data_IF_385556497164
#
_entry.id   IF_385556497164
#
_cell.length_a   1.000
_cell.length_b   1.000
_cell.length_c   1.000
_cell.angle_alpha   90.00
_cell.angle_beta   90.00
_cell.angle_gamma   90.00
#
_symmetry.space_group_name_H-M   'P 1'
#
loop_
_entity.id
_entity.type
_entity.pdbx_description
1 polymer ?
#
# COMPACT_ATOMS: atom_id res chain seq x y z
N UNK A 1 7.20 -1.53 -2.64
CA UNK A 1 5.99 -0.21 -1.72
C UNK A 1 4.51 -0.99 -2.08
N UNK A 2 3.71 -0.83 -1.31
CA UNK A 2 2.27 -1.16 -1.12
C UNK A 2 1.47 0.31 -1.88
N UNK A 3 0.31 -0.31 -2.54
CA UNK A 3 -0.65 1.11 -2.78
C UNK A 3 -1.97 0.86 -2.96
N UNK A 4 -2.70 1.37 -3.33
CA UNK A 4 -4.15 1.38 -3.65
C UNK A 4 -4.25 1.31 -5.52
N UNK A 5 -5.02 0.07 -6.06
CA UNK A 5 -5.69 0.60 -7.67
C UNK A 5 -6.83 0.11 -7.74
N UNK A 6 -7.67 1.24 -8.23
CA UNK A 6 -8.93 1.32 -8.36
C UNK A 6 -9.61 1.05 -9.56
N UNK A 7 -10.65 0.46 -9.92
CA UNK A 7 -11.73 -0.26 -10.50
C UNK A 7 -12.26 0.93 -11.32
N UNK A 8 -11.81 1.53 -12.67
CA UNK A 8 -12.48 3.05 -13.14
C UNK A 8 -14.02 2.46 -13.94
N UNK A 9 -14.16 1.23 -13.83
CA UNK A 9 -15.61 0.65 -14.55
C UNK A 9 -16.57 0.84 -13.28
N UNK A 10 -16.31 0.32 -12.13
CA UNK A 10 -17.19 0.66 -10.87
C UNK A 10 -16.99 1.85 -10.64
N UNK A 11 -16.11 2.58 -10.61
CA UNK A 11 -16.10 4.24 -10.37
C UNK A 11 -17.22 5.09 -11.28
N UNK A 12 -16.94 4.43 -12.35
CA UNK A 12 -18.46 5.33 -13.23
C UNK A 12 -19.47 4.86 -13.07
N UNK A 13 -19.60 3.52 -12.91
CA UNK A 13 -20.92 2.62 -12.17
C UNK A 13 -21.68 3.12 -11.46
N UNK A 14 -20.70 3.90 -10.08
CA UNK A 14 -20.95 4.46 -9.32
C UNK A 14 -21.10 5.55 -8.64
N UNK A 15 -21.05 6.31 -9.79
CA UNK A 15 -20.68 7.55 -10.38
C UNK A 15 -19.82 8.44 -9.10
N UNK A 16 -18.94 7.55 -8.87
CA UNK A 16 -17.86 8.19 -7.51
C UNK A 16 -16.46 9.74 -8.44
N UNK A 17 -16.45 10.12 -6.99
CA UNK A 17 -15.80 11.38 -7.35
C UNK A 17 -14.31 10.51 -7.99
N UNK A 18 -13.85 11.08 -8.72
CA UNK A 18 -12.43 11.00 -9.52
C UNK A 18 -11.44 10.68 -8.64
N UNK A 19 -10.75 9.88 -8.02
CA UNK A 19 -9.57 9.34 -7.44
C UNK A 19 -8.49 10.10 -6.98
N UNK A 20 -7.75 10.23 -8.58
CA UNK A 20 -7.09 11.43 -8.91
C UNK A 20 -6.98 12.67 -8.30
N UNK A 21 -8.29 13.15 -8.86
CA UNK A 21 -8.32 14.88 -8.27
C UNK A 21 -8.82 14.73 -6.97
N UNK A 22 -9.50 13.63 -6.00
CA UNK A 22 -8.69 13.85 -4.23
C UNK A 22 -7.24 13.78 -4.10
N UNK A 23 -6.41 12.73 -4.74
CA UNK A 23 -4.83 12.81 -4.54
C UNK A 23 -4.49 14.39 -4.49
N UNK A 24 -4.54 14.77 -5.83
CA UNK A 24 -4.23 16.47 -5.79
C UNK A 24 -4.33 17.25 -5.02
N UNK A 25 -5.74 17.15 -4.71
CA UNK A 25 -6.52 18.26 -3.69
C UNK A 25 -6.01 17.95 -1.83
N UNK A 26 -5.72 16.69 -2.38
CA UNK A 26 -4.91 16.10 -0.98
C UNK A 26 -6.03 15.89 0.23
N UNK A 27 -7.38 15.08 -0.66
CA UNK A 27 -8.68 15.01 -0.45
C UNK A 27 -8.85 13.36 -0.42
N UNK A 28 -7.54 12.94 -0.31
CA UNK A 28 -7.98 11.06 -0.66
C UNK A 28 -7.42 10.64 0.54
N UNK A 29 -8.25 10.46 1.93
CA UNK A 29 -8.48 10.26 3.20
C UNK A 29 -8.96 8.68 3.14
N UNK A 30 -8.60 8.52 4.30
CA UNK A 30 -9.48 7.16 4.87
C UNK A 30 -10.64 6.88 4.71
N UNK A 31 -11.12 7.87 5.21
CA UNK A 31 -12.96 8.86 5.59
C UNK A 31 -13.11 8.81 3.94
N UNK A 32 -12.51 9.06 3.38
CA UNK A 32 -12.85 9.41 2.08
C UNK A 32 -13.10 7.95 1.10
N UNK A 33 -11.94 7.27 1.56
CA UNK A 33 -11.98 5.56 0.83
C UNK A 33 -13.49 4.74 1.04
N UNK A 34 -13.58 5.00 2.47
CA UNK A 34 -14.17 4.32 2.97
C UNK A 34 -15.74 4.52 2.51
N UNK A 35 -16.01 5.97 2.32
CA UNK A 35 -17.45 6.37 1.94
C UNK A 35 -17.52 5.81 0.07
N UNK A 36 -16.50 5.66 -0.31
CA UNK A 36 -16.31 5.04 -1.25
C UNK A 36 -16.56 3.98 -1.71
N UNK A 37 -15.71 3.38 -1.07
CA UNK A 37 -15.97 1.79 -0.80
C UNK A 37 -17.44 1.34 -0.19
N UNK A 38 -17.91 1.89 0.72
CA UNK A 38 -19.48 1.63 1.54
C UNK A 38 -20.33 1.99 -0.25
N UNK A 39 -20.55 3.24 -0.87
CA UNK A 39 -21.17 2.99 -1.90
C UNK A 39 -20.96 1.95 -3.32
N UNK A 40 -19.74 1.38 -3.10
CA UNK A 40 -19.76 0.38 -4.02
C UNK A 40 -19.83 -0.98 -3.51
N UNK A 41 -20.51 -1.06 -2.72
CA UNK A 41 -20.31 -2.63 -2.00
C UNK A 41 -21.77 -2.94 -2.76
N UNK A 42 -22.04 -4.47 -2.81
CA UNK A 42 -23.19 -5.28 -3.01
C UNK A 42 -23.23 -6.23 -3.31
N UNK A 43 -24.31 -6.86 -2.83
CA UNK A 43 -24.76 -8.37 -2.93
C UNK A 43 -25.52 -8.61 -4.11
N UNK A 44 -24.71 -9.30 -5.09
CA UNK A 44 -24.60 -9.65 -6.35
C UNK A 44 -25.95 -10.36 -6.89
N UNK A 45 -26.24 -11.40 -5.92
CA UNK A 45 -26.75 -12.40 -5.58
C UNK A 45 -28.54 -12.57 -5.45
N UNK A 46 -28.32 -11.58 -4.19
CA UNK A 46 -29.80 -11.23 -3.49
C UNK A 46 -29.97 -12.05 -2.59
N UNK A 47 -29.13 -13.19 -1.67
CA UNK A 47 -30.14 -13.74 -1.14
C UNK A 47 -29.44 -13.43 0.36
N UNK A 48 -28.72 -11.84 0.61
CA UNK A 48 -28.44 -11.44 1.75
C UNK A 48 -27.44 -11.77 2.18
N UNK A 49 -26.55 -12.63 2.24
CA UNK A 49 -24.91 -12.89 2.25
C UNK A 49 -24.15 -12.30 1.68
N UNK A 50 -22.76 -11.84 1.64
CA UNK A 50 -21.92 -11.96 1.68
C UNK A 50 -21.04 -12.59 1.36
N UNK A 51 -20.69 -13.03 0.26
CA UNK A 51 -19.58 -14.12 -0.49
C UNK A 51 -18.52 -13.36 -1.45
N UNK A 52 -17.13 -14.63 -1.70
CA UNK A 52 -16.57 -14.03 -2.67
C UNK A 52 -17.17 -14.33 -4.00
N UNK A 53 -18.45 -14.12 -4.36
CA UNK A 53 -18.83 -13.81 -5.54
C UNK A 53 -19.70 -12.74 -5.62
N UNK A 54 -19.73 -11.96 -4.23
CA UNK A 54 -20.36 -10.62 -4.41
C UNK A 54 -19.59 -9.16 -4.70
N UNK A 55 -19.88 -7.92 -4.31
CA UNK A 55 -19.32 -7.16 -4.97
C UNK A 55 -19.14 -6.19 -3.50
N UNK A 56 -18.01 -6.19 -3.66
CA UNK A 56 -17.00 -5.44 -2.25
C UNK A 56 -16.22 -4.10 -2.30
N UNK A 57 -16.30 -3.33 -1.49
CA UNK A 57 -15.91 -1.90 -1.66
C UNK A 57 -13.87 -1.81 -1.54
N UNK A 58 -13.44 -2.71 -0.76
CA UNK A 58 -12.50 -3.57 -0.68
C UNK A 58 -11.64 -4.69 -0.30
N UNK A 59 -11.08 -5.20 -1.29
CA UNK A 59 -10.32 -6.47 -1.26
C UNK A 59 -8.99 -5.94 -0.81
N UNK A 60 -8.27 -7.06 0.15
CA UNK A 60 -6.70 -7.46 0.30
C UNK A 60 -6.07 -8.32 1.08
N UNK A 61 -5.11 -8.72 0.91
CA UNK A 61 -4.88 -10.18 1.15
C UNK A 61 -4.71 -10.60 2.97
N UNK A 62 -5.40 -11.30 3.27
CA UNK A 62 -5.58 -11.75 4.36
C UNK A 62 -4.40 -11.52 5.52
N UNK A 63 -3.19 -11.91 4.65
CA UNK A 63 -1.88 -12.33 5.08
C UNK A 63 -1.44 -10.21 5.85
N UNK A 64 -1.87 -9.39 5.20
CA UNK A 64 -1.30 -7.96 4.70
C UNK A 64 -2.47 -7.50 6.19
N UNK A 65 -3.63 -7.59 6.22
CA UNK A 65 -4.62 -7.03 6.84
C UNK A 65 -4.30 -5.62 6.89
N UNK A 66 -4.67 -4.91 7.87
CA UNK A 66 -5.21 -3.52 7.96
C UNK A 66 -3.84 -2.90 7.92
N UNK A 67 -2.70 -3.25 7.41
CA UNK A 67 -1.50 -2.50 7.83
C UNK A 67 -1.36 -1.49 6.69
N UNK A 68 -1.85 -1.61 5.41
CA UNK A 68 -1.65 -0.30 4.95
C UNK A 68 -2.28 0.95 5.42
N UNK A 69 -3.51 1.20 5.96
CA UNK A 69 -4.36 1.90 6.77
C UNK A 69 -3.39 2.41 8.01
N UNK A 70 -2.81 2.19 8.96
CA UNK A 70 -1.80 2.46 9.62
C UNK A 70 -0.29 3.33 8.97
N UNK A 71 -0.04 2.73 7.76
CA UNK A 71 1.61 3.01 7.14
C UNK A 71 0.80 4.30 6.22
N UNK A 72 -0.65 4.58 5.56
CA UNK A 72 -1.10 5.84 5.52
C UNK A 72 -1.30 6.94 6.51
N UNK A 73 -1.49 6.20 7.22
CA UNK A 73 -1.56 7.43 8.41
C UNK A 73 -0.28 7.56 9.26
N UNK A 74 0.64 7.64 8.60
CA UNK A 74 2.36 7.70 9.15
C UNK A 74 2.41 7.09 10.45
N UNK A 75 1.86 6.52 11.05
CA UNK A 75 2.22 5.44 11.91
C UNK A 75 3.40 4.46 11.74
N UNK A 76 4.58 4.66 12.73
CA UNK A 76 5.99 3.65 12.81
C UNK A 76 5.63 2.85 13.81
N UNK A 77 6.05 1.17 13.84
CA UNK A 77 6.57 0.71 15.18
C UNK A 77 7.51 1.54 15.85
N UNK A 78 8.91 2.06 15.30
CA UNK A 78 9.93 2.81 15.71
C UNK A 78 10.05 4.00 15.28
N UNK A 79 10.58 4.63 16.34
CA UNK A 79 11.25 6.31 16.30
C UNK A 79 12.76 6.15 17.00
N UNK A 80 13.45 6.85 16.21
CA UNK A 80 15.26 7.15 16.55
C UNK A 80 14.87 8.39 17.66
N UNK A 81 14.81 8.12 18.98
CA UNK A 81 15.58 8.58 19.88
C UNK A 81 16.83 9.98 20.24
N UNK A 82 16.64 10.32 20.79
CA UNK A 82 17.53 11.72 20.32
C UNK A 82 18.98 11.20 21.30
N UNK A 83 19.54 10.14 21.42
CA UNK A 83 20.16 9.34 21.88
C UNK A 83 20.68 7.80 20.33
N UNK A 84 19.58 8.25 19.08
CA UNK A 84 20.22 7.72 18.42
C UNK A 84 19.87 6.11 18.49
N UNK A 85 18.84 5.82 19.65
CA UNK A 85 18.35 4.59 19.80
C UNK A 85 16.86 4.52 19.39
N UNK A 86 16.84 3.08 18.90
CA UNK A 86 15.13 2.95 18.48
C UNK A 86 14.23 2.87 20.19
N UNK A 87 13.29 3.50 19.82
CA UNK A 87 12.08 3.72 20.66
C UNK A 87 10.87 3.13 20.20
N UNK A 88 10.48 2.40 20.91
CA UNK A 88 8.51 2.08 20.45
C UNK A 88 7.86 3.33 20.24
N UNK A 89 6.75 2.93 19.21
CA UNK A 89 6.13 3.99 19.35
C UNK A 89 4.93 4.34 18.93
N UNK A 90 4.26 2.87 19.02
CA UNK A 90 2.67 2.74 19.21
C UNK A 90 1.99 2.72 20.29
N UNK A 91 2.55 3.33 21.53
CA UNK A 91 2.13 3.93 22.83
C UNK A 91 1.05 5.14 22.79
N UNK A 92 0.94 5.86 21.61
CA UNK A 92 0.04 7.20 21.18
C UNK A 92 -0.99 7.12 21.68
N UNK A 93 -2.07 8.24 22.49
CA UNK A 93 -3.22 8.28 22.20
C UNK A 93 -3.92 8.46 20.75
N UNK A 94 -3.09 9.12 19.90
CA UNK A 94 -3.43 9.41 18.33
C UNK A 94 -3.20 7.60 17.46
N UNK A 95 -2.12 6.40 18.15
CA UNK A 95 -2.63 5.25 17.10
C UNK A 95 -3.65 5.04 18.28
N UNK A 96 -3.70 4.58 18.96
CA UNK A 96 -5.35 4.31 19.98
C UNK A 96 -6.55 4.57 19.26
N UNK A 97 -6.34 6.02 18.73
CA UNK A 97 -7.59 6.55 17.89
C UNK A 97 -7.81 5.72 16.52
N UNK A 98 -6.62 5.86 16.10
CA UNK A 98 -6.41 5.17 14.90
C UNK A 98 -6.67 3.80 14.67
N UNK A 99 -6.26 2.83 15.29
CA UNK A 99 -6.11 1.89 15.68
C UNK A 99 -8.48 1.27 16.06
N UNK A 100 -8.41 2.46 17.02
CA UNK A 100 -10.30 1.91 16.82
C UNK A 100 -10.54 1.96 15.72
N UNK A 101 -10.70 3.34 15.34
CA UNK A 101 -11.15 3.63 13.87
C UNK A 101 -10.97 2.95 12.86
N UNK A 102 -9.48 2.08 12.67
CA UNK A 102 -9.57 1.23 11.62
C UNK A 102 -10.51 -0.14 12.13
N UNK A 103 -10.12 -0.48 13.11
CA UNK A 103 -11.10 -1.73 13.36
C UNK A 103 -12.47 -1.93 13.07
N UNK A 104 -12.78 -0.82 13.90
CA UNK A 104 -14.74 -0.70 13.76
C UNK A 104 -14.81 -0.19 12.25
N UNK A 105 -14.03 -0.07 11.27
CA UNK A 105 -14.35 0.51 10.20
C UNK A 105 -14.11 -1.03 9.63
N UNK A 106 -13.40 -1.81 9.40
CA UNK A 106 -12.97 -2.88 8.99
C UNK A 106 -13.67 -3.92 9.12
N UNK A 107 -14.83 -4.14 10.02
CA UNK A 107 -15.10 -5.08 10.78
C UNK A 107 -16.57 -5.16 9.76
N UNK A 108 -16.81 -4.13 9.36
CA UNK A 108 -17.79 -4.36 8.49
C UNK A 108 -17.46 -5.48 7.45
N UNK A 109 -17.68 -6.22 7.15
CA UNK A 109 -17.42 -7.50 6.22
C UNK A 109 -18.38 -7.44 4.89
N UNK A 110 -19.41 -6.59 5.10
CA UNK A 110 -20.41 -6.39 3.49
C UNK A 110 -19.70 -5.31 3.08
N UNK A 111 -19.06 -4.62 3.38
CA UNK A 111 -17.97 -3.30 2.72
C UNK A 111 -16.83 -3.67 2.19
N UNK A 112 -15.89 -4.72 3.22
CA UNK A 112 -14.60 -5.10 3.04
C UNK A 112 -14.23 -6.78 3.10
N UNK A 113 -13.52 -6.54 2.31
CA UNK A 113 -13.55 -8.42 2.11
C UNK A 113 -11.71 -9.14 2.45
N UNK A 114 -11.26 -9.55 2.74
CA UNK A 114 -9.57 -10.24 3.57
C UNK A 114 -10.34 -11.79 2.91
N UNK A 115 -9.19 -11.89 2.33
CA UNK A 115 -9.06 -13.55 1.56
C UNK A 115 -7.66 -13.79 1.19
N UNK A 116 -7.42 -15.17 0.25
CA UNK A 116 -6.70 -15.39 -0.40
C UNK A 116 -5.94 -14.60 -1.51
N UNK A 117 -4.70 -13.95 -2.19
CA UNK A 117 -4.21 -13.51 -3.00
C UNK A 117 -4.90 -14.01 -4.14
N UNK A 118 -5.39 -15.19 -4.63
CA UNK A 118 -6.16 -15.66 -5.79
C UNK A 118 -7.30 -14.48 -5.92
N UNK A 119 -8.02 -15.08 -4.69
CA UNK A 119 -9.43 -14.53 -4.32
C UNK A 119 -9.66 -13.37 -4.76
N UNK A 120 -8.71 -12.66 -4.01
CA UNK A 120 -8.83 -10.61 -3.90
C UNK A 120 -8.44 -10.14 -5.63
N UNK A 121 -7.41 -10.50 -6.22
CA UNK A 121 -6.95 -10.42 -7.21
C UNK A 121 -8.19 -10.96 -8.22
N UNK A 122 -8.92 -12.19 -8.17
CA UNK A 122 -9.96 -12.82 -9.45
C UNK A 122 -10.83 -11.97 -8.73
N UNK A 123 -11.51 -10.89 -8.01
CA UNK A 123 -11.90 -10.29 -7.41
C UNK A 123 -12.25 -8.96 -8.17
N UNK A 124 -11.05 -8.18 -8.44
CA UNK A 124 -10.76 -6.98 -8.82
C UNK A 124 -10.82 -7.19 -10.34
N UNK A 125 -10.03 -8.09 -10.57
CA UNK A 125 -9.63 -8.64 -12.39
C UNK A 125 -11.44 -8.54 -13.12
N UNK A 126 -12.04 -9.02 -12.03
CA UNK A 126 -13.66 -9.47 -12.72
C UNK A 126 -14.45 -8.13 -12.73
N UNK A 127 -14.17 -7.09 -11.90
CA UNK A 127 -14.79 -6.10 -11.32
C UNK A 127 -15.79 -5.88 -10.37
N UNK A 128 -15.08 -6.48 -9.71
CA UNK A 128 -16.23 -7.19 -8.25
C UNK A 128 -15.49 -6.78 -6.74
N UNK A 129 -14.53 -5.79 -7.13
CA UNK A 129 -13.98 -4.61 -6.06
C UNK A 129 -13.65 -3.52 -6.99
N UNK A 130 -13.68 -2.11 -5.76
CA UNK A 130 -13.70 -0.47 -6.37
C UNK A 130 -12.27 -0.73 -6.05
N UNK A 131 -11.90 -1.00 -5.05
CA UNK A 131 -10.34 -0.84 -4.35
C UNK A 131 -9.72 -2.20 -4.13
N UNK A 132 -8.22 -2.53 -3.99
CA UNK A 132 -7.56 -3.51 -4.11
C UNK A 132 -5.78 -2.91 -3.76
N UNK A 133 -5.71 -3.18 -2.41
CA UNK A 133 -4.22 -2.55 -1.61
C UNK A 133 -3.58 -3.55 -2.11
N UNK A 134 -2.19 -3.97 -2.40
CA UNK A 134 -1.31 -5.03 -2.74
C UNK A 134 0.25 -4.20 -3.32
N UNK A 135 0.84 -4.45 -3.44
CA UNK A 135 2.48 -4.20 -3.63
C UNK A 135 2.44 -3.97 -5.34
N UNK A 136 3.09 -2.75 -5.37
CA UNK A 136 3.41 -2.53 -7.04
C UNK A 136 3.17 -3.70 -8.03
N UNK A 137 4.27 -4.50 -8.04
CA UNK A 137 4.55 -5.64 -8.39
C UNK A 137 3.02 -6.28 -9.03
N UNK A 138 1.89 -6.55 -8.43
CA UNK A 138 0.99 -7.20 -8.70
C UNK A 138 0.29 -6.45 -9.86
N UNK A 139 0.45 -5.35 -10.07
CA UNK A 139 -0.27 -4.46 -11.31
C UNK A 139 0.15 -5.48 -12.76
N UNK A 140 1.31 -6.09 -12.56
CA UNK A 140 1.91 -6.80 -13.51
C UNK A 140 0.98 -8.51 -13.85
N UNK A 141 0.43 -8.78 -12.75
CA UNK A 141 -0.50 -10.08 -13.00
C UNK A 141 -1.79 -9.75 -13.60
N UNK A 142 -1.94 -8.15 -13.17
CA UNK A 142 -3.42 -7.67 -13.95
C UNK A 142 -3.31 -7.65 -15.36
N UNK A 143 -2.13 -7.82 -16.55
CA UNK A 143 -2.22 -7.51 -17.71
C UNK A 143 -2.79 -8.36 -18.88
N UNK A 144 -2.45 -9.82 -18.32
CA UNK A 144 -3.36 -10.51 -19.08
C UNK A 144 -5.25 -10.36 -18.77
N UNK A 145 -5.76 -9.51 -18.18
CA UNK A 145 -7.25 -9.34 -17.96
C UNK A 145 -7.38 -7.69 -18.32
N UNK A 146 -8.83 -7.41 -19.35
CA UNK A 146 -9.28 -6.66 -19.66
C UNK A 146 -9.41 -5.41 -18.88
N UNK A 147 -9.41 -5.47 -17.49
CA UNK A 147 -9.88 -4.75 -16.07
C UNK A 147 -8.93 -3.27 -16.45
N UNK A 148 -10.24 -2.06 -16.96
CA UNK A 148 -9.57 -0.89 -16.79
C UNK A 148 -8.96 -0.70 -15.05
N UNK A 149 -8.02 -0.20 -14.68
CA UNK A 149 -7.48 0.19 -13.54
C UNK A 149 -6.65 1.34 -13.25
N UNK A 150 -6.58 2.00 -12.20
CA UNK A 150 -5.50 3.18 -11.96
C UNK A 150 -5.07 2.95 -10.65
N UNK A 151 -3.64 3.52 -10.48
CA UNK A 151 -2.85 3.61 -8.82
C UNK A 151 -3.32 4.85 -8.37
N UNK A 152 -3.14 4.45 -6.99
CA UNK A 152 -3.56 5.88 -5.78
C UNK A 152 -2.06 5.31 -5.03
N UNK A 153 -1.81 5.94 -4.43
CA UNK A 153 -0.95 6.13 -2.93
C UNK A 153 -1.79 6.20 -1.93
N UNK A 154 -1.21 5.10 -0.57
CA UNK A 154 -1.58 5.06 -0.06
C UNK A 154 -2.73 6.15 0.80
N UNK A 155 -4.28 5.83 1.14
CA UNK A 155 -5.03 7.56 1.84
C UNK A 155 -4.45 8.00 2.93
N UNK A 156 -4.12 8.80 3.50
CA UNK A 156 -3.70 9.57 4.28
C UNK A 156 -5.14 9.37 5.38
N UNK A 157 -5.04 10.37 6.37
CA UNK A 157 -5.60 9.85 7.67
C UNK A 157 -6.38 10.89 8.45
N UNK A 158 -6.16 12.15 7.47
CA UNK A 158 -7.22 13.23 7.27
C UNK A 158 -5.99 14.12 6.48
N UNK A 159 -6.90 15.09 6.07
CA UNK A 159 -6.85 15.99 4.90
C UNK A 159 -5.48 17.14 5.23
N UNK A 160 -5.46 17.10 6.57
CA UNK A 160 -4.25 18.40 7.28
C UNK A 160 -3.06 17.73 7.26
N UNK A 161 -2.80 15.80 6.90
CA UNK A 161 -1.85 15.73 6.78
C UNK A 161 -0.67 15.57 5.46
N UNK A 162 0.36 16.21 5.19
CA UNK A 162 1.15 17.12 4.73
C UNK A 162 1.02 15.92 3.50
N UNK A 163 1.68 15.53 3.47
CA UNK A 163 2.17 13.87 2.88
C UNK A 163 1.47 12.57 2.47
N UNK A 164 1.00 12.05 1.42
CA UNK A 164 1.27 10.65 0.83
C UNK A 164 1.92 9.79 1.49
N UNK A 165 2.42 9.40 2.94
CA UNK A 165 2.96 8.41 3.02
C UNK A 165 3.18 6.75 2.95
N UNK A 166 3.89 6.51 1.78
CA UNK A 166 4.54 5.36 1.43
C UNK A 166 5.41 4.21 2.30
N UNK A 167 4.81 2.81 2.54
CA UNK A 167 5.57 2.39 3.00
C UNK A 167 6.27 1.18 2.46
N UNK A 168 7.63 1.04 2.70
CA UNK A 168 8.37 -0.08 2.01
C UNK A 168 8.05 -1.17 2.84
N UNK A 169 7.70 -2.35 2.55
CA UNK A 169 7.64 -3.35 2.80
C UNK A 169 8.79 -4.03 3.52
N UNK A 170 9.18 -4.79 4.38
CA UNK A 170 10.55 -5.34 4.53
C UNK A 170 10.66 -6.44 3.68
N UNK A 171 9.55 -7.36 3.49
CA UNK A 171 9.93 -8.37 2.56
C UNK A 171 10.27 -7.81 0.89
N UNK A 172 10.32 -6.64 0.51
CA UNK A 172 10.62 -6.13 -0.78
C UNK A 172 11.59 -5.58 -0.31
N UNK A 173 12.77 -5.68 0.38
CA UNK A 173 14.06 -4.89 0.69
C UNK A 173 15.08 -5.80 0.51
N UNK A 174 15.76 -5.35 -0.35
CA UNK A 174 16.80 -6.02 -0.69
C UNK A 174 18.38 -5.38 -0.81
N UNK A 175 19.03 -5.09 0.81
CA UNK A 175 19.83 -4.48 1.08
C UNK A 175 20.99 -5.04 0.66
N UNK A 176 21.80 -3.77 0.24
CA UNK A 176 23.35 -4.65 -0.15
C UNK A 176 24.19 -4.79 1.09
N UNK A 177 25.06 -5.71 1.38
CA UNK A 177 25.18 -5.75 2.34
C UNK A 177 26.96 -6.17 2.66
N UNK A 178 28.06 -5.46 3.23
CA UNK A 178 29.30 -6.07 2.91
C UNK A 178 29.85 -6.62 4.01
N UNK A 179 30.61 -7.87 3.73
CA UNK A 179 30.75 -9.07 4.62
C UNK A 179 32.02 -8.38 5.52
N UNK A 180 31.86 -9.07 6.66
CA UNK A 180 32.78 -8.09 7.69
C UNK A 180 34.32 -8.58 7.83
N UNK A 181 34.56 -9.74 7.14
CA UNK A 181 36.09 -10.15 6.48
C UNK A 181 36.44 -9.73 5.22
N UNK A 182 36.00 -8.54 4.48
CA UNK A 182 36.13 -7.29 3.30
C UNK A 182 37.71 -6.28 3.89
N UNK A 183 38.54 -6.92 3.17
CA UNK A 183 39.88 -6.51 3.85
C UNK A 183 40.20 -4.89 3.16
N UNK A 184 39.58 -4.25 2.34
CA UNK A 184 39.45 -3.57 1.77
C UNK A 184 37.96 -2.80 1.60
N UNK A 185 37.78 -1.86 2.40
CA UNK A 185 36.16 -0.78 2.62
C UNK A 185 36.46 0.10 1.55
N UNK A 186 36.83 0.84 1.43
CA UNK A 186 36.99 2.32 0.89
C UNK A 186 36.78 1.52 -1.14
N UNK A 187 37.52 0.43 -1.45
CA UNK A 187 37.46 0.30 -2.72
C UNK A 187 36.08 -0.50 -2.81
N UNK A 188 34.95 -0.87 -1.57
CA UNK A 188 33.92 -1.73 -1.70
C UNK A 188 32.99 -0.63 -1.64
N UNK A 189 33.15 0.36 -0.55
CA UNK A 189 32.60 1.58 -0.69
C UNK A 189 32.38 1.97 -2.23
N UNK A 190 33.27 2.44 -2.43
CA UNK A 190 33.52 3.21 -3.76
C UNK A 190 32.62 2.74 -5.25
N UNK A 191 32.69 1.39 -5.11
CA UNK A 191 32.23 0.11 -6.14
C UNK A 191 30.32 0.27 -5.66
N UNK A 192 30.06 0.26 -4.77
CA UNK A 192 28.76 -0.26 -4.65
C UNK A 192 28.19 1.56 -4.68
N UNK A 193 28.37 2.80 -4.41
CA UNK A 193 28.50 3.71 -4.49
C UNK A 193 28.38 4.65 -5.91
N UNK A 194 29.22 3.64 -6.64
CA UNK A 194 29.48 4.01 -8.58
C UNK A 194 28.09 3.22 -8.83
N UNK A 195 27.75 1.80 -8.75
CA UNK A 195 26.20 1.23 -8.79
C UNK A 195 25.38 1.61 -8.54
N UNK A 196 24.90 2.42 -7.13
CA UNK A 196 24.40 3.23 -7.49
C UNK A 196 24.27 4.10 -7.81
N UNK A 197 25.20 4.96 -8.46
CA UNK A 197 25.08 6.26 -9.59
C UNK A 197 24.36 5.58 -10.64
N UNK A 198 25.02 5.00 -11.08
CA UNK A 198 24.96 4.26 -12.54
C UNK A 198 23.46 3.36 -12.79
N UNK A 199 22.65 3.02 -11.40
CA UNK A 199 21.39 2.35 -11.27
C UNK A 199 20.54 3.47 -11.70
N UNK A 200 20.44 4.67 -11.46
CA UNK A 200 19.94 5.62 -11.61
C UNK A 200 19.37 5.67 -13.47
N UNK A 201 20.76 5.58 -14.05
CA UNK A 201 20.43 6.08 -15.42
C UNK A 201 19.88 4.74 -16.10
N UNK A 202 20.46 3.34 -15.71
CA UNK A 202 20.34 2.21 -16.33
C UNK A 202 19.33 1.61 -16.00
N UNK A 203 19.19 1.54 -14.81
CA UNK A 203 17.92 0.89 -14.38
C UNK A 203 16.88 1.55 -14.14
N UNK A 204 16.74 2.49 -13.23
CA UNK A 204 15.65 2.78 -12.47
C UNK A 204 14.75 3.48 -13.71
N UNK A 205 15.71 4.09 -14.04
CA UNK A 205 15.11 5.12 -15.14
C UNK A 205 14.48 4.60 -16.52
N UNK A 206 15.00 3.84 -17.33
CA UNK A 206 14.48 2.76 -18.25
C UNK A 206 13.73 2.28 -17.70
N UNK A 207 13.44 1.29 -16.41
CA UNK A 207 12.39 0.75 -15.80
C UNK A 207 11.15 1.34 -15.43
N UNK A 208 11.05 2.59 -14.97
CA UNK A 208 9.98 3.40 -14.74
C UNK A 208 9.60 3.50 -16.39
N UNK A 209 10.16 3.87 -17.07
CA UNK A 209 9.78 4.63 -18.48
C UNK A 209 9.17 3.64 -19.54
N UNK A 210 10.22 2.22 -19.62
CA UNK A 210 9.46 1.26 -20.56
C UNK A 210 8.74 0.71 -19.57
N UNK A 211 8.70 -0.26 -18.51
CA UNK A 211 8.34 -1.35 -17.88
C UNK A 211 6.77 -0.43 -17.25
N UNK A 212 6.84 0.20 -16.41
CA UNK A 212 5.82 1.23 -15.11
C UNK A 212 4.76 1.70 -16.54
N UNK A 213 5.01 2.73 -17.05
CA UNK A 213 5.15 3.23 -17.69
C UNK A 213 4.20 2.45 -18.98
N UNK A 214 5.30 2.09 -19.67
CA UNK A 214 4.65 2.00 -21.41
C UNK A 214 4.03 0.14 -21.15
N UNK A 215 4.41 -0.77 -20.15
CA UNK A 215 3.44 -1.84 -19.87
C UNK A 215 2.98 -2.08 -18.67
N UNK A 216 2.95 -1.03 -17.79
CA UNK A 216 1.97 -1.80 -16.69
C UNK A 216 1.11 -0.99 -16.24
N UNK A 217 1.27 0.46 -16.45
CA UNK A 217 0.01 1.71 -16.15
C UNK A 217 -0.91 1.62 -17.39
N UNK A 218 -1.92 2.37 -17.52
CA UNK A 218 -2.93 2.05 -18.61
C UNK A 218 -3.23 3.40 -18.73
N UNK A 219 -3.12 4.67 -17.94
CA UNK A 219 -2.97 6.44 -18.06
C UNK A 219 -1.82 7.13 -17.55
N UNK A 220 -1.88 8.17 -17.92
CA UNK A 220 -0.79 9.32 -17.52
C UNK A 220 -0.89 9.34 -16.41
N UNK A 221 -2.02 9.46 -15.80
CA UNK A 221 -2.52 10.21 -14.16
C UNK A 221 -1.88 8.95 -13.20
N UNK A 222 -2.04 7.41 -13.65
CA UNK A 222 -1.75 6.73 -12.51
C UNK A 222 -0.01 6.41 -12.65
N UNK A 223 0.68 7.51 -13.56
CA UNK A 223 2.13 7.97 -13.85
C UNK A 223 2.46 9.09 -12.27
N UNK A 224 1.73 10.39 -12.55
CA UNK A 224 1.58 11.19 -11.41
C UNK A 224 1.49 10.87 -10.42
N UNK A 225 0.56 9.56 -10.03
CA UNK A 225 0.31 9.18 -8.58
C UNK A 225 1.94 8.11 -8.42
N UNK A 226 2.22 7.44 -9.54
CA UNK A 226 3.38 6.35 -8.85
C UNK A 226 4.72 7.53 -8.45
N UNK A 227 4.68 8.74 -8.82
CA UNK A 227 5.58 10.07 -8.43
C UNK A 227 5.75 9.99 -7.38
N UNK A 228 4.10 10.31 -6.96
CA UNK A 228 3.26 10.47 -5.14
C UNK A 228 4.22 9.64 -4.18
N UNK A 229 3.75 8.05 -4.99
CA UNK A 229 3.97 7.12 -4.28
C UNK A 229 6.39 6.99 -4.09
N UNK A 230 6.65 6.58 -5.17
CA UNK A 230 8.27 6.88 -5.22
C UNK A 230 8.74 7.90 -3.80
N UNK A 231 8.40 8.91 -4.51
CA UNK A 231 8.70 10.69 -3.67
C UNK A 231 8.57 10.33 -2.22
N UNK A 232 7.77 10.02 -1.54
CA UNK A 232 7.34 9.72 -0.54
C UNK A 232 7.33 8.14 0.57
N UNK A 233 8.25 7.58 0.46
CA UNK A 233 8.86 6.15 0.82
C UNK A 233 9.41 6.35 1.98
N UNK A 234 9.05 5.90 2.87
CA UNK A 234 9.35 5.80 4.55
C UNK A 234 9.82 4.44 4.69
N UNK A 235 10.72 4.21 5.66
CA UNK A 235 11.19 2.47 6.29
C UNK A 235 11.16 2.74 8.06
N UNK A 236 10.78 1.92 8.45
CA UNK A 236 10.70 1.85 9.59
C UNK A 236 11.96 0.90 9.77
N UNK A 237 12.64 1.49 10.53
CA UNK A 237 14.13 0.57 11.46
C UNK A 237 13.61 -0.60 12.05
N UNK A 238 12.67 -0.93 12.32
CA UNK A 238 12.01 -1.92 13.21
C UNK A 238 11.67 -2.87 11.65
N UNK A 239 11.48 -2.72 10.52
CA UNK A 239 11.71 -3.04 9.73
C UNK A 239 12.91 -4.01 9.20
N UNK A 240 13.71 -3.07 8.96
CA UNK A 240 15.28 -2.72 8.70
C UNK A 240 16.23 -3.93 9.62
N UNK A 241 15.81 -3.76 10.95
CA UNK A 241 16.28 -4.58 11.88
C UNK A 241 15.89 -5.48 12.70
N UNK A 242 14.31 -5.56 12.55
CA UNK A 242 13.32 -6.92 13.29
C UNK A 242 13.93 -6.85 14.83
N UNK A 243 13.54 -5.47 15.30
CA UNK A 243 14.01 -5.62 16.79
C UNK A 243 13.47 -6.50 17.48
N UNK A 244 14.11 -8.25 17.94
CA UNK A 244 13.28 -8.98 19.02
C UNK A 244 11.93 -9.32 18.39
N UNK A 245 11.87 -9.63 16.81
CA UNK A 245 10.55 -9.58 15.79
C UNK A 245 9.31 -9.01 16.22
N UNK A 246 9.26 -7.80 16.92
CA UNK A 246 8.57 -6.95 17.48
C UNK A 246 7.60 -6.62 16.20
N UNK A 247 8.48 -6.46 14.58
CA UNK A 247 7.64 -5.99 13.38
C UNK A 247 6.55 -7.71 13.13
N UNK A 248 7.02 -8.82 13.61
CA UNK A 248 6.23 -9.97 13.32
C UNK A 248 4.76 -10.26 14.09
N UNK A 249 5.15 -9.46 15.70
CA UNK A 249 3.86 -8.86 16.12
C UNK A 249 3.40 -8.19 15.80
N UNK A 250 3.59 -7.04 15.40
CA UNK A 250 2.62 -6.20 14.81
C UNK A 250 2.19 -6.64 13.79
N UNK A 251 2.75 -6.85 12.92
CA UNK A 251 1.94 -7.73 11.44
C UNK A 251 1.24 -8.62 11.77
N UNK A 252 1.26 -9.27 12.67
CA UNK A 252 -0.27 -10.63 13.61
C UNK A 252 -0.71 -9.49 14.15
N UNK A 253 -0.42 -8.49 15.16
CA UNK A 253 -1.93 -7.27 15.42
C UNK A 253 -2.42 -6.77 13.94
N UNK A 254 -1.81 -6.62 13.40
CA UNK A 254 -3.20 -5.74 11.98
C UNK A 254 -3.62 -6.80 11.36
N UNK A 255 -3.29 -7.96 11.45
CA UNK A 255 -4.15 -9.46 10.70
C UNK A 255 -5.47 -9.88 11.50
N UNK A 256 -5.25 -9.84 12.85
CA UNK A 256 -6.03 -10.10 13.90
C UNK A 256 -7.41 -9.06 13.82
N UNK A 257 -7.10 -7.61 13.38
CA UNK A 257 -8.25 -6.60 13.16
C UNK A 257 -8.91 -7.30 12.12
N UNK A 258 -8.69 -7.49 11.34
CA UNK A 258 -9.54 -8.38 10.22
C UNK A 258 -9.73 -9.94 10.30
N UNK A 259 -9.88 -10.22 10.85
CA UNK A 259 -9.99 -11.55 11.29
C UNK A 259 -10.77 -11.57 12.57
#
# INVERSE_FOLDING_TARGET
VRLFMFNKSLLSKYQLEDPYKLVREGKWTFDKMNEMATKASADLNGDAQMTVDDQYGLGWQSSVGAQPFFFGAGEKVSKIDKDGLPEFSLESERFTDIYNKVRDTVANHDVYYSGADEDVLKMFYEERSLFFTEVLNCAKKLRPYEVDFGLLPLAKWTEEQEDYIQYVDAWCLSPVVIAKNNTNMDRTGFIVQAIAEASKDYLVQPYYETVLNGKVLRDEESSEMLDIVVNNFVLDNCDLYDYCSVLWDCSNFYKRITN
#
